data_IF_669333323107
#
_entry.id   IF_669333323107
#
_cell.length_a   1.000
_cell.length_b   1.000
_cell.length_c   1.000
_cell.angle_alpha   90.00
_cell.angle_beta   90.00
_cell.angle_gamma   90.00
#
_symmetry.space_group_name_H-M   'P 1'
#
loop_
_entity.id
_entity.type
_entity.pdbx_description
1 polymer ?
#
# COMPACT_ATOMS: atom_id res chain seq x y z
N UNK A 1 -1.63 39.65 -11.33
CA UNK A 1 -2.02 38.31 -10.58
C UNK A 1 -2.73 38.71 -9.15
N UNK A 2 -4.30 38.86 -9.09
CA UNK A 2 -4.80 38.70 -8.20
C UNK A 2 -4.67 38.17 -6.59
N UNK A 3 -4.43 38.75 -5.27
CA UNK A 3 -4.02 38.42 -4.49
C UNK A 3 -5.23 37.18 -3.64
N UNK A 4 -4.85 36.16 -2.99
CA UNK A 4 -5.53 35.06 -2.39
C UNK A 4 -6.02 35.47 -1.43
N UNK A 5 -7.52 36.34 -1.41
CA UNK A 5 -7.78 37.05 0.08
C UNK A 5 -8.01 35.72 1.45
N UNK A 6 -7.34 36.01 2.35
CA UNK A 6 -7.97 34.86 3.71
C UNK A 6 -9.21 35.16 3.71
N UNK A 7 -10.08 34.08 3.67
CA UNK A 7 -11.56 33.43 4.70
C UNK A 7 -10.93 32.66 5.98
N UNK A 8 -10.91 33.51 6.92
CA UNK A 8 -10.78 32.83 8.21
C UNK A 8 -12.51 32.29 8.25
N UNK A 9 -12.97 30.90 8.88
CA UNK A 9 -13.99 30.40 9.32
C UNK A 9 -13.54 29.24 10.43
N UNK A 10 -13.77 29.42 11.70
CA UNK A 10 -13.50 29.00 12.76
C UNK A 10 -13.85 27.75 12.89
N UNK A 11 -13.42 26.46 12.59
CA UNK A 11 -13.45 25.33 13.65
C UNK A 11 -12.18 24.72 13.50
N UNK A 12 -11.10 23.86 14.32
CA UNK A 12 -10.22 23.13 13.80
C UNK A 12 -9.21 23.77 13.03
N UNK A 13 -8.44 24.85 13.22
CA UNK A 13 -7.67 25.35 12.12
C UNK A 13 -6.27 24.71 12.33
N UNK A 14 -5.81 23.68 11.61
CA UNK A 14 -4.42 22.93 12.52
C UNK A 14 -3.44 23.82 12.39
N UNK A 15 -2.52 23.16 13.40
CA UNK A 15 -1.50 24.26 13.90
C UNK A 15 -0.51 24.87 13.13
N UNK A 16 0.30 26.19 13.50
CA UNK A 16 0.71 26.76 12.05
C UNK A 16 2.01 26.28 12.01
N UNK A 17 2.38 25.82 12.64
CA UNK A 17 3.75 24.86 11.77
C UNK A 17 3.57 24.11 10.75
N UNK A 18 2.19 23.46 10.46
CA UNK A 18 2.36 22.56 9.31
C UNK A 18 2.37 22.87 7.93
N UNK A 19 3.45 22.55 7.46
CA UNK A 19 3.54 23.20 5.97
C UNK A 19 2.82 23.08 4.93
N UNK A 20 1.74 21.77 4.82
CA UNK A 20 0.96 21.47 3.92
C UNK A 20 -0.75 21.97 3.93
N UNK A 21 -0.93 22.33 5.33
CA UNK A 21 -1.99 22.69 5.11
C UNK A 21 -3.28 23.48 3.95
N UNK A 22 -2.47 24.24 2.99
CA UNK A 22 -3.23 24.20 1.76
C UNK A 22 -3.57 22.89 0.88
N UNK A 23 -2.53 22.37 0.74
CA UNK A 23 -2.51 21.30 -0.16
C UNK A 23 -3.68 19.76 1.03
N UNK A 24 -3.70 20.13 1.77
CA UNK A 24 -4.22 19.28 2.68
C UNK A 24 -6.22 19.54 2.00
N UNK A 25 -6.11 20.78 2.00
CA UNK A 25 -7.77 21.00 2.31
C UNK A 25 -7.92 20.99 0.28
N UNK A 26 -7.68 21.57 -0.47
CA UNK A 26 -7.26 21.03 -2.12
C UNK A 26 -7.49 19.91 -2.17
N UNK A 27 -6.55 18.96 -1.59
CA UNK A 27 -6.59 17.46 -1.96
C UNK A 27 -8.19 16.54 -1.53
N UNK A 28 -8.37 17.64 -0.59
CA UNK A 28 -10.10 16.65 0.17
C UNK A 28 -11.19 17.60 0.04
N UNK A 29 -11.02 18.62 -0.56
CA UNK A 29 -12.36 19.33 -1.34
C UNK A 29 -12.90 18.75 -2.41
N UNK A 30 -13.14 17.47 -2.66
CA UNK A 30 -13.40 16.26 -3.69
C UNK A 30 -15.17 17.27 -4.04
N UNK A 31 -15.17 17.96 -5.18
CA UNK A 31 -15.92 18.54 -5.78
C UNK A 31 -17.29 17.19 -6.19
N UNK A 32 -17.17 15.77 -6.80
CA UNK A 32 -17.64 14.89 -6.71
C UNK A 32 -18.43 14.31 -5.86
N UNK A 33 -20.04 13.55 -6.27
CA UNK A 33 -20.45 12.80 -5.32
C UNK A 33 -19.89 11.84 -5.01
N UNK A 34 -19.36 10.95 -3.95
CA UNK A 34 -18.75 10.22 -3.59
C UNK A 34 -19.53 9.08 -4.37
N UNK A 35 -19.12 8.34 -5.41
CA UNK A 35 -20.15 6.85 -5.82
C UNK A 35 -20.20 5.73 -4.66
N UNK A 36 -21.45 5.72 -4.48
CA UNK A 36 -22.23 4.55 -3.94
C UNK A 36 -21.45 3.25 -4.30
N UNK A 37 -20.46 3.09 -3.48
CA UNK A 37 -20.27 1.14 -3.43
C UNK A 37 -21.76 0.53 -3.43
N UNK A 38 -21.88 -0.06 -4.42
CA UNK A 38 -23.06 -0.84 -4.91
C UNK A 38 -23.40 -1.61 -3.37
N UNK A 39 -24.57 -1.55 -2.81
CA UNK A 39 -24.97 -1.82 -1.64
C UNK A 39 -25.64 -3.44 -1.62
N UNK A 40 -24.98 -3.94 -2.54
CA UNK A 40 -26.06 -5.38 -2.23
C UNK A 40 -25.30 -6.57 -1.78
N UNK A 41 -23.74 -6.35 -1.53
CA UNK A 41 -23.11 -7.59 -1.57
C UNK A 41 -22.70 -7.46 0.17
N UNK A 42 -23.23 -8.85 0.95
CA UNK A 42 -22.51 -8.93 2.11
C UNK A 42 -21.08 -8.65 2.94
N UNK A 43 -20.85 -8.00 3.06
CA UNK A 43 -19.36 -7.72 3.91
C UNK A 43 -18.86 -9.09 3.85
N UNK A 44 -17.79 -9.18 3.31
CA UNK A 44 -17.18 -10.01 3.02
C UNK A 44 -15.42 -9.99 3.66
N UNK A 45 -15.20 -10.79 4.62
CA UNK A 45 -13.87 -11.02 5.47
C UNK A 45 -12.96 -11.27 4.66
N UNK A 46 -11.60 -11.35 4.88
CA UNK A 46 -10.70 -12.04 4.65
C UNK A 46 -10.11 -13.38 5.00
N UNK A 47 -9.96 -14.81 4.11
CA UNK A 47 -9.65 -15.99 4.79
C UNK A 47 -8.59 -15.71 5.88
N UNK A 48 -8.76 -16.21 6.84
CA UNK A 48 -7.43 -16.45 7.87
C UNK A 48 -6.18 -16.88 7.51
N UNK A 49 -4.91 -16.37 7.67
CA UNK A 49 -3.74 -16.79 6.77
C UNK A 49 -3.12 -17.71 7.70
N UNK A 50 -3.06 -18.86 6.73
CA UNK A 50 -2.05 -19.89 7.25
C UNK A 50 -0.42 -19.61 7.41
N UNK A 51 -0.40 -19.59 9.08
CA UNK A 51 0.64 -19.04 9.11
C UNK A 51 1.74 -20.08 10.12
N UNK A 52 3.10 -20.86 10.12
CA UNK A 52 3.91 -20.72 8.87
C UNK A 52 3.70 -21.69 7.63
N UNK A 53 3.88 -20.52 6.54
CA UNK A 53 3.40 -21.26 4.89
C UNK A 53 4.70 -22.18 4.34
N UNK A 54 6.07 -21.98 4.38
CA UNK A 54 7.49 -21.70 4.58
C UNK A 54 8.07 -22.28 5.98
N UNK A 55 8.23 -23.11 6.86
CA UNK A 55 8.34 -22.94 8.04
C UNK A 55 10.57 -23.47 7.80
N UNK A 56 10.54 -23.89 6.85
CA UNK A 56 11.95 -23.82 6.22
C UNK A 56 12.49 -22.35 5.44
N UNK A 57 11.73 -21.77 5.58
CA UNK A 57 12.62 -20.14 4.90
C UNK A 57 12.74 -19.37 6.49
N UNK A 58 11.85 -20.06 7.20
CA UNK A 58 12.23 -19.06 8.90
C UNK A 58 13.60 -18.95 9.36
N UNK A 59 13.96 -20.56 9.36
CA UNK A 59 15.49 -21.12 10.31
C UNK A 59 16.67 -20.60 8.33
N UNK A 60 16.29 -19.67 7.46
CA UNK A 60 17.47 -19.17 6.68
C UNK A 60 18.32 -18.21 7.70
N UNK A 61 19.07 -18.45 8.28
CA UNK A 61 20.41 -17.34 8.51
C UNK A 61 20.28 -16.80 7.51
N UNK A 62 19.84 -15.54 7.45
CA UNK A 62 19.74 -14.04 6.79
C UNK A 62 21.35 -13.24 6.95
N UNK A 63 22.36 -14.93 6.93
CA UNK A 63 23.60 -13.83 7.23
C UNK A 63 24.04 -12.35 6.08
N UNK A 64 23.74 -11.51 6.53
CA UNK A 64 23.65 -10.67 5.52
C UNK A 64 25.02 -9.97 5.10
N UNK A 65 26.13 -10.35 5.78
CA UNK A 65 27.71 -9.99 5.30
C UNK A 65 27.43 -10.93 4.52
N UNK A 66 27.79 -12.17 4.68
CA UNK A 66 28.01 -13.16 3.62
C UNK A 66 27.18 -12.73 2.19
N UNK A 67 25.91 -12.92 2.60
CA UNK A 67 25.13 -12.10 0.97
C UNK A 67 25.83 -11.48 0.28
N UNK A 68 26.50 -9.90 1.34
CA UNK A 68 26.79 -9.05 0.67
C UNK A 68 28.45 -9.00 0.15
N UNK A 69 28.73 -9.87 0.49
CA UNK A 69 30.14 -10.37 -0.15
C UNK A 69 30.01 -11.23 -1.63
N UNK A 70 29.27 -12.10 -1.42
CA UNK A 70 28.61 -12.84 -2.45
C UNK A 70 28.13 -11.77 -3.82
N UNK A 71 27.57 -10.98 -3.14
CA UNK A 71 26.79 -10.04 -4.33
C UNK A 71 28.16 -9.08 -5.06
N UNK A 72 29.06 -9.07 -4.18
CA UNK A 72 30.44 -8.19 -4.33
C UNK A 72 30.81 -9.00 -5.23
N UNK A 73 31.69 -9.84 -4.62
CA UNK A 73 31.98 -11.70 -5.95
C UNK A 73 31.53 -11.59 -6.89
N UNK A 74 30.02 -11.25 -7.62
CA UNK A 74 29.48 -11.38 -8.50
C UNK A 74 28.74 -12.78 -9.21
N UNK A 75 28.81 -13.51 -7.91
CA UNK A 75 28.19 -15.35 -7.27
C UNK A 75 27.08 -14.83 -7.71
N UNK A 76 26.07 -14.40 -7.87
CA UNK A 76 24.76 -14.38 -7.41
C UNK A 76 23.97 -15.21 -8.34
N UNK A 77 23.38 -16.40 -8.08
CA UNK A 77 23.25 -17.28 -9.37
C UNK A 77 21.46 -16.66 -8.76
N UNK A 78 20.24 -16.32 -9.48
CA UNK A 78 19.18 -16.61 -9.41
C UNK A 78 18.30 -17.71 -10.72
N UNK A 79 17.87 -18.43 -9.45
CA UNK A 79 17.43 -19.77 -10.47
C UNK A 79 16.27 -19.28 -10.87
N UNK A 80 16.07 -19.71 -12.29
CA UNK A 80 14.99 -19.66 -13.43
C UNK A 80 13.77 -18.74 -12.63
N UNK A 81 12.83 -19.66 -11.44
CA UNK A 81 11.90 -19.54 -11.10
C UNK A 81 11.70 -17.89 -10.88
N UNK A 82 12.59 -17.82 -9.73
CA UNK A 82 12.44 -16.16 -9.04
C UNK A 82 12.83 -15.60 -10.14
N UNK A 83 13.64 -15.35 -11.15
CA UNK A 83 13.73 -14.28 -12.48
C UNK A 83 11.86 -14.19 -13.33
N UNK A 84 11.51 -15.28 -13.32
CA UNK A 84 10.13 -15.86 -13.71
C UNK A 84 9.03 -14.79 -12.91
N UNK A 85 9.17 -15.07 -11.31
CA UNK A 85 8.43 -14.38 -10.55
C UNK A 85 8.54 -12.86 -10.75
N UNK A 86 10.04 -12.37 -10.86
CA UNK A 86 10.56 -10.71 -10.96
C UNK A 86 9.71 -10.18 -11.99
N UNK A 87 10.06 -10.84 -13.30
CA UNK A 87 8.96 -10.45 -14.37
C UNK A 87 7.65 -10.43 -14.42
N UNK A 88 6.79 -11.41 -13.46
CA UNK A 88 5.55 -11.28 -12.91
C UNK A 88 5.22 -9.91 -12.53
N UNK A 89 6.08 -9.24 -11.48
CA UNK A 89 6.00 -8.49 -11.28
C UNK A 89 5.95 -6.70 -11.91
N UNK A 90 7.09 -6.92 -12.59
CA UNK A 90 7.69 -5.62 -13.33
C UNK A 90 7.27 -6.03 -14.78
N UNK A 91 7.65 -6.79 -15.42
CA UNK A 91 8.10 -6.79 -17.08
C UNK A 91 6.73 -6.97 -17.29
N UNK A 92 5.41 -8.11 -17.41
CA UNK A 92 4.44 -8.66 -17.78
C UNK A 92 3.38 -7.22 -17.53
N UNK A 93 3.54 -6.56 -16.66
CA UNK A 93 2.39 -5.19 -16.58
C UNK A 93 2.87 -4.08 -17.27
N UNK A 94 4.02 -4.24 -17.48
CA UNK A 94 4.89 -2.85 -18.53
C UNK A 94 4.61 -3.43 -19.97
N UNK A 95 4.84 -4.29 -20.40
CA UNK A 95 4.40 -5.01 -21.53
C UNK A 95 2.91 -4.92 -21.94
N UNK A 96 1.82 -5.15 -21.04
CA UNK A 96 0.41 -5.59 -20.75
C UNK A 96 -0.24 -4.39 -21.35
N UNK A 97 0.27 -3.18 -20.67
CA UNK A 97 0.44 -1.58 -20.54
C UNK A 97 0.51 -0.84 -21.95
N UNK A 98 1.32 -1.71 -22.17
CA UNK A 98 1.71 -0.89 -23.77
C UNK A 98 0.98 -1.53 -24.79
N UNK A 99 1.05 -2.82 -24.59
CA UNK A 99 0.14 -3.57 -25.52
C UNK A 99 -1.50 -3.89 -25.95
N UNK A 100 -1.76 -3.75 -24.21
CA UNK A 100 -3.78 -3.43 -24.53
C UNK A 100 -4.62 -2.21 -25.21
N UNK A 101 -5.03 -2.62 -25.48
CA UNK A 101 -6.07 -1.43 -25.77
C UNK A 101 -6.99 -0.83 -25.04
N UNK A 102 -6.92 0.30 -24.07
CA UNK A 102 -7.63 0.79 -23.01
C UNK A 102 -6.86 2.36 -22.53
N UNK A 103 -7.76 2.73 -21.52
CA UNK A 103 -7.23 3.79 -21.16
C UNK A 103 -6.10 3.79 -19.71
N UNK A 104 -6.89 2.84 -19.40
CA UNK A 104 -6.70 2.34 -17.98
C UNK A 104 -5.93 0.69 -17.48
N UNK A 105 -4.70 1.23 -17.37
CA UNK A 105 -3.72 -0.02 -17.31
C UNK A 105 -2.59 0.23 -16.28
N UNK A 106 -2.90 0.26 -15.06
CA UNK A 106 -1.91 0.48 -14.05
C UNK A 106 -1.18 -0.28 -13.67
N UNK A 107 0.84 -0.21 -13.23
CA UNK A 107 1.44 -1.08 -13.43
C UNK A 107 1.32 -0.97 -11.64
N UNK A 108 1.47 -0.21 -10.87
CA UNK A 108 1.30 0.39 -9.28
C UNK A 108 0.31 0.54 -8.83
N UNK A 109 -0.22 -0.01 -7.95
CA UNK A 109 -1.63 0.57 -7.17
C UNK A 109 -1.24 1.32 -5.67
N UNK A 110 -1.22 2.61 -5.41
CA UNK A 110 -1.36 2.73 -4.12
C UNK A 110 -2.86 2.27 -3.44
N UNK A 111 -2.79 1.60 -2.27
CA UNK A 111 -3.86 0.82 -1.67
C UNK A 111 -4.03 1.61 -0.10
N UNK A 112 -4.55 2.69 0.32
CA UNK A 112 -4.84 3.40 1.80
C UNK A 112 -5.76 2.74 2.50
N UNK A 113 -4.91 2.37 2.90
CA UNK A 113 -5.95 1.18 4.36
C UNK A 113 -6.22 2.01 5.53
N UNK A 114 -5.59 3.08 6.14
CA UNK A 114 -5.74 3.70 6.96
C UNK A 114 -5.76 5.20 7.14
N UNK A 115 -5.86 5.95 7.57
CA UNK A 115 -5.79 7.51 7.31
C UNK A 115 -4.93 7.89 9.13
N UNK A 116 -5.42 6.80 9.59
CA UNK A 116 -4.44 7.00 11.32
C UNK A 116 -2.88 7.10 11.00
N UNK A 117 -1.91 7.57 11.56
CA UNK A 117 -1.14 7.33 12.02
C UNK A 117 -0.68 7.79 13.45
N UNK A 118 0.24 7.10 14.16
CA UNK A 118 0.94 7.41 15.14
C UNK A 118 2.10 8.33 15.31
N UNK A 119 2.51 9.02 13.94
CA UNK A 119 3.49 9.90 13.67
C UNK A 119 2.37 11.06 13.10
N UNK A 120 2.62 12.57 14.08
CA UNK A 120 2.63 13.81 14.27
C UNK A 120 3.25 14.51 13.00
N UNK A 121 3.79 13.94 11.95
CA UNK A 121 4.69 14.74 10.61
C UNK A 121 4.22 16.05 10.37
N UNK A 122 4.81 17.14 10.45
CA UNK A 122 4.64 18.52 10.04
C UNK A 122 4.85 18.41 9.04
N UNK A 123 5.25 17.97 7.51
CA UNK A 123 5.44 17.75 6.52
C UNK A 123 4.18 16.40 5.96
N UNK A 124 3.81 16.02 6.40
CA UNK A 124 2.49 15.27 5.99
C UNK A 124 1.28 16.05 5.71
N UNK A 125 1.09 15.70 4.61
CA UNK A 125 -0.17 16.43 3.92
C UNK A 125 -1.54 15.57 4.34
N UNK A 126 -1.70 13.87 4.85
CA UNK A 126 -2.24 13.18 5.35
C UNK A 126 -2.51 13.35 6.98
N UNK A 127 -2.31 14.24 7.39
CA UNK A 127 -2.08 13.80 8.83
C UNK A 127 -3.70 14.06 9.71
N UNK A 128 -5.08 13.97 8.81
CA UNK A 128 -6.16 13.90 9.75
C UNK A 128 -6.33 12.50 10.04
N UNK A 129 -6.34 12.12 11.28
CA UNK A 129 -6.62 11.28 11.77
C UNK A 129 -8.15 10.56 12.17
N UNK A 130 -9.23 11.72 12.01
CA UNK A 130 -10.42 11.64 12.74
C UNK A 130 -11.13 10.70 11.40
N UNK A 131 -10.61 10.43 9.94
CA UNK A 131 -11.00 9.41 9.26
C UNK A 131 -10.52 8.16 9.57
N UNK A 132 -11.84 7.61 9.42
CA UNK A 132 -11.92 5.94 9.79
C UNK A 132 -11.73 5.81 8.45
N UNK A 133 -10.48 4.15 8.64
CA UNK A 133 -9.72 3.50 7.83
C UNK A 133 -10.80 2.65 6.67
N UNK A 134 -10.07 1.88 6.05
CA UNK A 134 -11.19 0.99 5.05
C UNK A 134 -11.55 -0.49 5.97
N UNK A 135 -12.73 -0.88 5.13
CA UNK A 135 -13.21 -1.94 5.98
C UNK A 135 -12.72 -3.15 4.91
N UNK A 136 -12.25 -4.26 5.72
CA UNK A 136 -11.64 -5.39 5.34
C UNK A 136 -12.57 -5.68 4.28
N UNK A 137 -13.97 -5.61 3.85
CA UNK A 137 -14.36 -5.98 2.47
C UNK A 137 -14.34 -5.28 1.60
N UNK A 138 -14.38 -3.91 1.73
CA UNK A 138 -13.34 -3.01 0.86
C UNK A 138 -12.22 -2.88 0.33
N UNK A 139 -11.30 -3.26 0.97
CA UNK A 139 -9.91 -3.63 0.79
C UNK A 139 -9.74 -4.97 -0.19
N UNK A 140 -10.92 -5.98 0.12
CA UNK A 140 -10.90 -7.17 -0.85
C UNK A 140 -11.42 -6.35 -2.15
N UNK A 141 -12.62 -5.97 -2.68
CA UNK A 141 -12.96 -5.31 -3.42
C UNK A 141 -12.25 -4.96 -4.45
N UNK A 142 -11.34 -3.92 -3.03
CA UNK A 142 -10.37 -3.18 -4.18
C UNK A 142 -8.85 -4.41 -5.19
N UNK A 143 -8.79 -5.04 -4.30
CA UNK A 143 -7.68 -6.11 -5.03
C UNK A 143 -8.31 -6.91 -5.90
N UNK A 144 -9.44 -7.60 -5.84
CA UNK A 144 -10.33 -7.93 -6.83
C UNK A 144 -10.39 -7.46 -8.04
N UNK A 145 -10.97 -5.81 -8.16
CA UNK A 145 -11.05 -4.76 -8.80
C UNK A 145 -9.67 -4.50 -9.36
N UNK A 146 -8.66 -4.68 -8.60
CA UNK A 146 -7.15 -4.17 -9.06
C UNK A 146 -6.58 -5.47 -10.40
N UNK A 147 -6.99 -6.95 -9.78
CA UNK A 147 -6.79 -8.02 -10.59
C UNK A 147 -7.05 -8.34 -11.50
N UNK A 148 -8.16 -7.46 -12.47
CA UNK A 148 -9.13 -7.61 -13.01
C UNK A 148 -8.41 -6.61 -14.56
N UNK A 149 -7.63 -5.77 -13.63
CA UNK A 149 -6.85 -5.36 -14.66
C UNK A 149 -5.14 -5.64 -15.14
N UNK A 150 -4.09 -4.88 -15.88
CA UNK A 150 -2.57 -5.36 -15.40
C UNK A 150 -1.98 -4.59 -14.36
N UNK A 151 -2.78 -4.75 -13.02
CA UNK A 151 -2.18 -4.43 -11.98
C UNK A 151 -1.80 -5.64 -11.45
N UNK A 152 -0.01 -5.41 -10.85
CA UNK A 152 0.31 -6.62 -10.24
C UNK A 152 1.51 -6.30 -9.27
N UNK A 153 1.66 -5.10 -8.97
CA UNK A 153 2.01 -4.24 -7.94
C UNK A 153 1.30 -3.35 -7.16
N UNK A 154 1.09 -4.11 -5.37
CA UNK A 154 0.49 -3.28 -4.68
C UNK A 154 1.28 -2.89 -3.72
N UNK A 155 0.75 -1.58 -3.19
CA UNK A 155 1.32 -1.31 -2.56
C UNK A 155 0.42 -0.12 -0.93
N UNK A 156 1.04 -0.64 -0.08
CA UNK A 156 0.06 -0.71 1.02
C UNK A 156 0.05 1.04 1.83
N UNK A 157 -0.44 1.97 1.46
CA UNK A 157 -0.16 3.50 2.37
C UNK A 157 -1.22 3.97 3.09
N UNK A 158 -1.21 4.93 3.26
CA UNK A 158 -1.87 5.85 4.50
C UNK A 158 -1.31 6.96 5.31
N UNK A 159 -1.83 6.12 6.45
CA UNK A 159 -0.97 6.76 7.34
C UNK A 159 0.03 5.69 8.19
N UNK A 160 -0.35 5.33 9.45
CA UNK A 160 0.62 4.32 9.83
C UNK A 160 0.03 2.63 9.16
N UNK A 161 0.66 2.29 7.93
CA UNK A 161 -0.29 0.96 7.63
C UNK A 161 -0.66 -0.29 8.66
N UNK A 162 0.78 -0.12 9.04
CA UNK A 162 0.71 -0.96 10.60
C UNK A 162 0.28 -0.58 12.11
N UNK A 163 -0.75 0.55 11.44
CA UNK A 163 -1.60 0.41 12.85
C UNK A 163 -2.47 -0.48 13.02
N UNK A 164 -2.98 -1.24 11.85
CA UNK A 164 -3.69 -2.45 12.11
C UNK A 164 -2.83 -3.49 11.39
N UNK A 165 -1.45 -4.10 11.77
CA UNK A 165 -0.80 -5.13 11.69
C UNK A 165 -2.17 -5.83 10.86
N UNK A 166 -2.98 -7.03 11.63
CA UNK A 166 -3.57 -7.99 11.21
C UNK A 166 -4.85 -7.70 10.07
N UNK A 167 -5.15 -6.66 9.34
CA UNK A 167 -5.73 -6.03 8.19
C UNK A 167 -4.91 -6.49 7.35
N UNK A 168 -3.19 -5.82 7.18
CA UNK A 168 -2.40 -5.89 6.50
C UNK A 168 -1.72 -6.82 6.13
N UNK A 169 -1.35 -7.87 7.15
CA UNK A 169 -1.33 -9.24 6.56
C UNK A 169 -2.40 -9.94 6.03
N UNK A 170 -3.48 -9.63 6.50
CA UNK A 170 -4.72 -10.72 5.72
C UNK A 170 -4.33 -10.38 4.27
N UNK A 171 -4.49 -8.74 3.84
CA UNK A 171 -4.70 -8.29 2.30
C UNK A 171 -3.34 -8.42 1.97
N UNK A 172 -2.23 -8.37 2.40
CA UNK A 172 -0.78 -8.90 1.83
C UNK A 172 -0.93 -10.73 1.61
N UNK A 173 -1.33 -11.35 2.36
CA UNK A 173 -1.43 -12.46 1.96
C UNK A 173 -2.39 -13.02 0.51
N UNK A 174 -3.36 -12.38 0.80
CA UNK A 174 -4.84 -12.38 -0.45
C UNK A 174 -4.09 -11.92 -1.65
N UNK A 175 -3.41 -10.90 -1.21
CA UNK A 175 -2.96 -10.33 -2.50
C UNK A 175 -1.82 -11.12 -3.26
N UNK A 176 -0.97 -11.69 -2.30
CA UNK A 176 0.20 -12.87 -2.68
C UNK A 176 0.21 -13.95 -3.48
N UNK A 177 -1.64 -14.38 -2.69
CA UNK A 177 -2.15 -15.81 -3.64
C UNK A 177 -2.86 -15.18 -4.76
N UNK A 178 -3.32 -14.28 -5.46
CA UNK A 178 -3.87 -13.49 -6.80
C UNK A 178 -2.27 -13.41 -7.58
N UNK A 179 -0.94 -13.57 -6.77
CA UNK A 179 0.00 -13.10 -7.83
C UNK A 179 0.52 -11.72 -7.95
N UNK A 180 -0.01 -10.89 -6.79
CA UNK A 180 0.47 -9.65 -6.41
C UNK A 180 1.97 -9.64 -6.21
N UNK A 181 2.87 -8.62 -6.54
CA UNK A 181 3.89 -7.88 -5.65
C UNK A 181 3.55 -7.16 -4.61
N UNK A 182 3.70 -7.25 -3.49
CA UNK A 182 3.24 -6.36 -2.12
C UNK A 182 4.30 -5.80 -1.92
N UNK A 183 4.78 -3.96 -1.81
CA UNK A 183 5.54 -3.62 -0.83
C UNK A 183 4.96 -2.79 -0.30
N UNK A 184 6.05 -2.75 1.15
CA UNK A 184 5.30 -1.74 2.40
C UNK A 184 6.25 -0.84 2.66
N UNK A 185 5.44 0.47 2.48
CA UNK A 185 5.98 2.04 2.63
C UNK A 185 6.75 2.47 3.31
N UNK A 186 6.33 1.78 5.58
CA UNK A 186 7.45 2.57 6.11
C UNK A 186 7.87 1.56 7.28
N UNK A 187 9.02 1.97 7.02
CA UNK A 187 10.25 0.96 7.12
C UNK A 187 10.49 1.10 9.00
N UNK A 188 9.45 1.85 9.83
CA UNK A 188 10.09 1.76 11.02
C UNK A 188 9.11 0.95 12.07
N UNK A 189 8.06 0.35 11.44
CA UNK A 189 7.52 -0.88 12.37
C UNK A 189 7.64 -2.44 12.04
N UNK A 190 8.90 -2.58 11.45
CA UNK A 190 9.19 -3.65 10.76
C UNK A 190 10.31 -4.42 11.47
N UNK A 191 10.73 -3.16 12.64
CA UNK A 191 11.52 -3.65 13.59
C UNK A 191 10.58 -3.97 15.15
N UNK A 192 9.26 -4.28 15.17
CA UNK A 192 8.39 -4.29 16.49
C UNK A 192 7.63 -5.73 15.63
N UNK A 193 7.72 -6.11 14.76
CA UNK A 193 7.42 -7.44 14.77
C UNK A 193 8.59 -8.88 15.12
N UNK A 194 9.27 -8.75 15.44
CA UNK A 194 10.11 -9.75 15.93
C UNK A 194 9.56 -9.17 17.68
N UNK A 195 9.30 -10.43 18.43
CA UNK A 195 8.96 -10.43 19.55
C UNK A 195 6.85 -10.29 20.11
N UNK A 196 6.54 -11.12 19.49
CA UNK A 196 5.67 -12.20 20.80
C UNK A 196 5.18 -14.00 20.06
#
# INVERSE_FOLDING_TARGET
MPALQEQHGAHDAPPPFRLDVQLHDLLKKSPAPRPILVPGRQAEKFPEPVFPQHPELMAQDDNYEENLERAGAGKRHWPAPLVYRAMNGWLFPYFKSRLLPGPFHPIIAYLFTEWKCNLDCHYCWAFDNSVKGMTEDVVKRSIDGLHSTTCRVLAFMGGEPLSRPQLVHKASYYAAKKGFWDIHANKRAAAAARCD
#
